data_IF_506885177957
#
_entry.id   IF_506885177957
#
_cell.length_a   1.000
_cell.length_b   1.000
_cell.length_c   1.000
_cell.angle_alpha   90.00
_cell.angle_beta   90.00
_cell.angle_gamma   90.00
#
_symmetry.space_group_name_H-M   'P 1'
#
loop_
_entity.id
_entity.type
_entity.pdbx_description
1 polymer ?
#
# COMPACT_ATOMS: atom_id res chain seq x y z
N UNK A 1 -15.88 7.63 11.09
CA UNK A 1 -14.56 8.58 11.59
C UNK A 1 -14.07 8.14 10.04
N UNK A 2 -13.15 9.25 9.77
CA UNK A 2 -12.64 8.97 8.48
C UNK A 2 -11.44 9.15 8.53
N UNK A 3 -10.34 7.89 8.35
CA UNK A 3 -8.85 7.54 8.63
C UNK A 3 -8.23 8.36 9.96
N UNK A 4 -8.93 7.11 11.01
CA UNK A 4 -8.40 7.59 12.21
C UNK A 4 -6.77 8.52 11.78
N UNK A 5 -6.66 9.78 12.95
CA UNK A 5 -5.40 10.61 12.99
C UNK A 5 -4.49 9.74 13.99
N UNK A 6 -5.02 9.04 14.53
CA UNK A 6 -4.09 7.79 15.68
C UNK A 6 -3.73 6.82 14.44
N UNK A 7 -2.19 7.08 14.24
CA UNK A 7 -0.76 6.30 14.28
C UNK A 7 -1.15 4.68 14.01
N UNK A 8 -2.31 4.11 13.80
CA UNK A 8 -2.84 2.77 12.93
C UNK A 8 -4.28 2.91 12.54
N UNK A 9 -4.20 2.32 10.66
CA UNK A 9 -5.42 2.74 10.67
C UNK A 9 -5.22 1.06 10.20
N UNK A 10 -5.91 0.42 11.42
CA UNK A 10 -5.68 -1.02 11.36
C UNK A 10 -6.43 -1.82 9.64
N UNK A 11 -5.39 -2.57 8.65
CA UNK A 11 -6.25 -3.00 7.74
C UNK A 11 -7.59 -2.85 7.45
N UNK A 12 -8.26 -3.86 8.71
CA UNK A 12 -9.47 -4.00 8.69
C UNK A 12 -10.39 -2.52 8.32
N UNK A 13 -10.31 -1.50 9.47
CA UNK A 13 -10.40 -0.08 9.09
C UNK A 13 -10.46 0.57 7.70
N UNK A 14 -9.44 0.06 7.03
CA UNK A 14 -8.95 0.86 6.20
C UNK A 14 -10.19 -0.16 5.04
N UNK A 15 -10.20 -1.47 4.67
CA UNK A 15 -10.90 -2.12 3.70
C UNK A 15 -12.37 -1.61 3.81
N UNK A 16 -12.85 -1.76 5.01
CA UNK A 16 -14.02 -1.20 5.20
C UNK A 16 -14.37 0.01 5.01
N UNK A 17 -13.80 0.97 4.98
CA UNK A 17 -13.89 2.54 3.99
C UNK A 17 -13.58 2.63 2.76
N UNK A 18 -13.20 1.81 2.04
CA UNK A 18 -12.66 1.85 0.59
C UNK A 18 -14.04 1.27 -0.02
N UNK A 19 -14.56 0.32 0.74
CA UNK A 19 -15.82 -0.85 0.05
C UNK A 19 -17.28 0.31 0.42
N UNK A 20 -17.06 0.86 1.37
CA UNK A 20 -18.27 1.12 1.56
C UNK A 20 -18.25 2.88 1.26
N UNK A 21 -16.50 3.39 0.63
CA UNK A 21 -16.88 4.91 -0.25
C UNK A 21 -16.95 4.62 -1.69
N UNK A 22 -16.67 2.83 -2.23
CA UNK A 22 -16.42 2.55 -3.35
C UNK A 22 -14.99 3.15 -4.59
N UNK A 23 -13.90 2.70 -3.43
CA UNK A 23 -13.01 2.86 -3.95
C UNK A 23 -11.72 3.98 -3.44
N UNK A 24 -10.43 3.92 -3.58
CA UNK A 24 -8.87 5.00 -3.12
C UNK A 24 -9.85 6.30 -3.83
N UNK A 25 -9.89 5.91 -4.63
CA UNK A 25 -10.34 7.68 -5.28
C UNK A 25 -11.11 8.90 -4.02
N UNK A 26 -12.14 8.18 -3.70
CA UNK A 26 -13.17 8.75 -2.89
C UNK A 26 -12.74 8.82 -1.63
N UNK A 27 -11.99 7.73 -0.78
CA UNK A 27 -11.13 7.82 0.43
C UNK A 27 -10.58 9.21 -0.26
N UNK A 28 -9.75 9.11 -0.54
CA UNK A 28 -8.62 10.65 -1.20
C UNK A 28 -9.93 11.80 -1.03
N UNK A 29 -10.77 11.90 -1.72
CA UNK A 29 -11.48 12.93 -2.27
C UNK A 29 -11.81 13.51 -0.90
N UNK A 30 -12.61 12.43 -0.03
CA UNK A 30 -13.71 12.61 1.42
C UNK A 30 -11.99 13.51 2.99
N UNK A 31 -10.95 12.31 2.19
CA UNK A 31 -9.28 12.43 3.17
C UNK A 31 -9.36 14.09 3.28
N UNK A 32 -9.16 14.58 2.03
CA UNK A 32 -8.63 16.18 1.72
C UNK A 32 -9.75 16.96 1.74
N UNK A 33 -11.08 16.64 2.04
CA UNK A 33 -11.78 17.57 2.41
C UNK A 33 -12.00 17.86 3.76
N UNK A 34 -11.15 17.13 4.51
CA UNK A 34 -11.48 17.32 6.00
C UNK A 34 -9.17 17.55 6.73
N UNK A 35 -8.83 16.71 6.06
CA UNK A 35 -7.12 16.97 6.45
C UNK A 35 -6.41 17.95 5.29
N UNK A 36 -5.12 18.21 6.16
CA UNK A 36 -4.09 18.06 4.97
C UNK A 36 -2.73 17.44 4.66
N UNK A 37 -2.59 17.49 3.77
CA UNK A 37 -1.30 15.99 3.22
C UNK A 37 -1.64 14.72 2.66
N UNK A 38 -0.81 14.01 2.10
CA UNK A 38 -1.38 12.95 2.40
C UNK A 38 -2.34 11.73 3.84
N UNK A 39 -2.84 10.95 3.12
CA UNK A 39 -3.19 10.22 4.33
C UNK A 39 -1.64 8.85 4.51
N UNK A 40 -1.95 9.09 6.26
CA UNK A 40 -0.69 8.31 6.82
C UNK A 40 -1.54 6.83 7.13
N UNK A 41 -1.27 6.47 6.66
CA UNK A 41 -1.03 4.68 6.74
C UNK A 41 0.48 4.42 6.73
N UNK A 42 1.16 5.61 7.45
CA UNK A 42 2.50 5.10 8.62
C UNK A 42 2.61 3.91 9.02
N UNK A 43 3.27 2.70 9.26
CA UNK A 43 3.27 1.83 10.01
C UNK A 43 1.88 0.67 10.25
N UNK A 44 1.22 0.66 8.62
CA UNK A 44 0.24 0.06 8.05
C UNK A 44 0.58 -1.51 7.80
N UNK A 45 -0.04 -2.66 8.69
CA UNK A 45 -0.07 -4.05 8.92
C UNK A 45 -0.27 -4.46 8.14
N UNK A 46 -0.19 -5.54 7.16
CA UNK A 46 -0.67 -6.07 6.46
C UNK A 46 -0.07 -7.56 6.23
N UNK A 47 0.55 -8.00 7.16
CA UNK A 47 1.20 -9.27 7.21
C UNK A 47 0.09 -10.37 7.81
N UNK A 48 -1.01 -9.50 8.62
CA UNK A 48 -2.33 -10.52 9.46
C UNK A 48 -3.40 -10.52 8.18
N UNK A 49 -3.32 -10.10 6.64
CA UNK A 49 -4.50 -9.35 5.96
C UNK A 49 -4.92 -10.63 5.18
N UNK A 50 -4.61 -11.78 5.23
CA UNK A 50 -4.71 -13.07 4.88
C UNK A 50 -4.24 -13.01 3.36
N UNK A 51 -3.04 -11.70 2.70
CA UNK A 51 -2.77 -11.10 1.27
C UNK A 51 -0.89 -11.54 1.47
N UNK A 52 -0.86 -12.64 2.61
CA UNK A 52 0.60 -13.00 2.89
C UNK A 52 0.49 -14.23 2.20
N UNK A 53 1.57 -14.86 0.80
CA UNK A 53 1.51 -15.72 0.14
C UNK A 53 1.26 -16.49 0.57
N UNK A 54 -0.22 -17.51 0.61
CA UNK A 54 -0.71 -19.17 0.37
C UNK A 54 -2.06 -19.12 0.51
N UNK A 55 -2.59 -19.22 0.02
CA UNK A 55 -4.17 -19.97 0.07
C UNK A 55 -5.29 -19.03 -0.92
N UNK A 56 -5.27 -19.35 -2.07
CA UNK A 56 -6.29 -19.35 -3.12
C UNK A 56 -7.59 -19.07 -3.13
N UNK A 57 -8.15 -19.80 -1.88
CA UNK A 57 -9.92 -20.14 -1.98
C UNK A 57 -10.41 -20.04 -1.05
N UNK A 58 -9.72 -18.98 -0.35
CA UNK A 58 -11.03 -18.47 0.40
C UNK A 58 -11.29 -16.88 1.17
N UNK A 59 -10.74 -16.10 0.62
CA UNK A 59 -10.72 -14.64 0.67
C UNK A 59 -11.43 -13.83 0.18
N UNK A 60 -12.69 -12.75 0.55
CA UNK A 60 -13.33 -12.27 -0.23
C UNK A 60 -12.41 -11.10 -1.20
N UNK A 61 -13.03 -11.56 -2.21
CA UNK A 61 -12.53 -10.89 -3.55
C UNK A 61 -12.51 -9.08 -2.89
N UNK A 62 -13.42 -8.55 -2.23
CA UNK A 62 -13.66 -7.38 -1.42
C UNK A 62 -12.34 -6.82 -1.40
N UNK A 63 -11.41 -7.58 -0.62
CA UNK A 63 -9.74 -7.26 0.50
C UNK A 63 -9.08 -6.87 -0.88
N UNK A 64 -8.92 -8.36 -1.88
CA UNK A 64 -8.17 -7.83 -3.15
C UNK A 64 -8.11 -7.07 -3.97
N UNK A 65 -9.36 -6.65 -4.40
CA UNK A 65 -9.79 -5.12 -4.94
C UNK A 65 -9.16 -3.80 -4.37
N UNK A 66 -9.56 -3.88 -2.93
CA UNK A 66 -9.80 -2.68 -2.08
C UNK A 66 -8.44 -1.98 -2.01
N UNK A 67 -6.98 -3.27 -2.03
CA UNK A 67 -5.86 -2.48 -1.82
C UNK A 67 -5.10 -2.69 -2.95
N UNK A 68 -5.15 -2.88 -4.30
CA UNK A 68 -4.75 -2.07 -5.37
C UNK A 68 -4.34 -0.98 -5.32
N UNK A 69 -4.53 0.17 -4.35
CA UNK A 69 -4.36 1.82 -4.85
C UNK A 69 -3.82 2.22 -3.34
N UNK A 70 -2.64 2.69 -3.59
CA UNK A 70 -2.37 3.59 -2.50
C UNK A 70 -1.53 5.01 -2.69
N UNK A 71 -2.29 5.33 -3.92
CA UNK A 71 -1.77 6.63 -4.64
C UNK A 71 -1.87 7.69 -3.74
N UNK A 72 -0.62 8.32 -3.58
CA UNK A 72 -0.53 9.44 -3.10
C UNK A 72 -0.34 8.92 -1.21
N UNK A 73 -0.82 7.81 -1.20
CA UNK A 73 -0.73 7.86 0.53
C UNK A 73 0.88 7.79 1.49
N UNK A 74 0.96 7.84 2.60
CA UNK A 74 2.19 7.77 3.39
C UNK A 74 2.36 6.59 4.14
N UNK A 75 3.32 5.66 3.54
CA UNK A 75 2.98 4.25 4.04
C UNK A 75 4.53 4.16 4.37
N UNK A 76 5.49 5.52 5.10
CA UNK A 76 6.82 4.88 5.85
C UNK A 76 6.56 3.81 6.86
N UNK A 77 7.68 3.04 7.00
CA UNK A 77 7.74 2.20 7.62
C UNK A 77 6.83 1.09 8.08
N UNK A 78 5.77 1.25 7.44
CA UNK A 78 4.53 0.20 6.62
C UNK A 78 5.42 -1.50 6.61
N UNK A 79 4.42 -2.40 7.06
CA UNK A 79 4.69 -3.76 6.78
C UNK A 79 3.71 -4.57 5.62
N UNK A 80 4.52 -4.72 4.77
CA UNK A 80 4.48 -5.34 3.55
C UNK A 80 4.79 -6.25 3.57
N UNK A 81 5.21 -7.08 3.99
CA UNK A 81 5.83 -8.51 3.94
C UNK A 81 4.83 -9.29 3.46
N UNK A 82 5.66 -10.33 2.93
CA UNK A 82 4.97 -11.46 2.06
C UNK A 82 3.04 -11.11 0.98
N UNK A 83 3.15 -9.47 1.33
CA UNK A 83 1.86 -9.52 0.63
C UNK A 83 1.42 -9.67 -0.77
N UNK A 84 0.53 -9.80 -1.55
CA UNK A 84 0.12 -9.99 -2.63
C UNK A 84 -1.01 -9.32 -3.54
N UNK A 85 -0.09 -8.12 -4.35
CA UNK A 85 -0.35 -7.02 -4.39
C UNK A 85 -0.10 -6.72 -6.30
N UNK A 86 -0.48 -7.41 -7.34
CA UNK A 86 0.19 -7.85 -8.57
C UNK A 86 -0.70 -6.10 -8.93
N UNK A 87 -0.20 -5.10 -10.22
CA UNK A 87 -1.43 -4.69 -10.98
C UNK A 87 -1.33 -3.13 -9.86
N UNK A 88 -0.77 -3.09 -8.68
CA UNK A 88 -1.00 -2.30 -7.56
C UNK A 88 -0.45 -0.56 -8.17
N UNK A 89 -1.01 0.12 -7.29
CA UNK A 89 -1.00 1.61 -7.81
C UNK A 89 -0.25 2.38 -6.60
N UNK A 90 0.56 3.05 -6.39
CA UNK A 90 1.75 3.35 -5.43
C UNK A 90 1.89 4.91 -5.61
N UNK A 91 1.16 5.37 -7.11
CA UNK A 91 2.07 6.56 -7.38
C UNK A 91 1.74 7.79 -6.66
N UNK A 92 2.73 8.09 -6.60
CA UNK A 92 3.38 9.62 -5.45
C UNK A 92 3.34 9.01 -3.97
N UNK A 93 3.38 7.85 -3.70
CA UNK A 93 2.89 7.03 -2.45
C UNK A 93 4.75 7.74 -1.65
N UNK A 94 4.92 7.60 -0.83
CA UNK A 94 5.90 7.24 0.39
C UNK A 94 5.84 6.03 0.61
N UNK A 95 7.09 5.11 0.41
CA UNK A 95 7.40 3.43 0.95
C UNK A 95 8.67 3.93 2.20
N UNK A 96 9.59 4.92 2.23
CA UNK A 96 10.61 5.47 2.70
C UNK A 96 10.65 4.32 4.14
N UNK A 97 11.74 3.38 4.41
CA UNK A 97 11.69 2.82 5.32
C UNK A 97 10.47 1.33 5.41
N UNK A 98 9.92 1.37 4.57
CA UNK A 98 8.70 0.30 4.52
C UNK A 98 9.26 -1.21 4.60
N UNK A 99 8.66 -2.25 5.17
CA UNK A 99 9.14 -3.65 5.31
C UNK A 99 8.40 -4.21 3.76
N UNK A 100 9.06 -4.75 2.67
CA UNK A 100 8.46 -5.30 1.48
C UNK A 100 8.85 -6.83 0.98
N UNK A 101 9.28 -7.56 2.09
CA UNK A 101 9.70 -8.72 2.05
C UNK A 101 9.40 -9.74 1.40
N UNK A 102 9.73 -10.12 0.39
CA UNK A 102 9.09 -11.70 -0.68
C UNK A 102 7.38 -11.08 -0.63
N UNK A 103 7.35 -9.92 -0.93
CA UNK A 103 6.30 -8.96 -1.68
C UNK A 103 5.95 -9.52 -3.04
N UNK A 104 4.92 -9.69 -3.65
CA UNK A 104 4.74 -10.05 -4.93
C UNK A 104 3.84 -8.11 -5.69
N UNK A 105 4.89 -7.62 -6.33
CA UNK A 105 4.69 -6.16 -6.90
C UNK A 105 4.36 -6.10 -8.43
N UNK A 106 3.88 -7.60 -9.13
CA UNK A 106 3.90 -7.37 -10.84
C UNK A 106 3.43 -6.64 -11.34
N UNK A 107 3.55 -6.03 -12.17
CA UNK A 107 2.85 -5.32 -13.20
C UNK A 107 2.43 -3.55 -11.80
N UNK A 108 2.84 -3.64 -11.36
CA UNK A 108 2.50 -2.79 -10.15
C UNK A 108 3.27 -1.16 -10.83
N UNK A 109 2.53 0.03 -10.01
CA UNK A 109 3.59 1.58 -11.06
C UNK A 109 3.37 2.27 -9.22
N UNK A 110 4.84 2.87 -9.41
CA UNK A 110 5.53 3.13 -8.29
C UNK A 110 6.02 4.47 -8.86
N UNK A 111 5.31 5.19 -10.01
CA UNK A 111 5.81 6.34 -10.34
C UNK A 111 5.64 7.31 -9.49
N UNK A 112 6.74 8.08 -9.37
CA UNK A 112 7.09 9.42 -8.76
C UNK A 112 6.72 8.85 -7.09
N UNK A 113 6.41 7.64 -6.65
CA UNK A 113 7.09 7.61 -5.02
C UNK A 113 8.69 6.85 -4.82
N UNK A 114 7.99 7.12 -3.93
CA UNK A 114 9.46 7.08 -3.20
C UNK A 114 9.77 5.76 -2.33
N UNK A 115 11.08 5.52 -2.21
CA UNK A 115 11.52 4.09 -2.13
C UNK A 115 12.59 3.80 -0.99
N UNK A 116 13.40 5.22 -0.36
CA UNK A 116 14.41 5.23 0.14
C UNK A 116 14.32 4.28 1.69
N UNK A 117 15.51 3.27 1.85
CA UNK A 117 15.42 2.38 2.69
C UNK A 117 14.31 1.20 2.90
N UNK A 118 13.29 1.17 1.77
CA UNK A 118 12.61 0.06 1.41
C UNK A 118 13.32 -0.87 1.64
N UNK A 119 12.78 -1.85 2.44
CA UNK A 119 13.51 -3.18 2.24
C UNK A 119 12.48 -3.91 1.35
N UNK A 120 13.18 -4.33 0.18
CA UNK A 120 12.83 -5.70 -0.79
C UNK A 120 13.73 -6.71 -0.98
N UNK A 121 13.98 -7.41 0.11
CA UNK A 121 14.55 -8.56 0.41
C UNK A 121 13.56 -10.17 -0.40
N UNK A 122 13.86 -10.52 -1.31
CA UNK A 122 12.81 -11.64 -2.03
C UNK A 122 11.79 -10.91 -2.58
N UNK A 123 11.39 -9.67 -2.85
CA UNK A 123 10.53 -8.99 -3.50
C UNK A 123 10.12 -9.20 -5.59
N UNK A 124 9.03 -9.70 -5.54
CA UNK A 124 8.61 -9.62 -7.32
C UNK A 124 8.46 -8.41 -7.54
N UNK A 125 9.48 -7.75 -8.99
CA UNK A 125 8.86 -6.45 -9.39
C UNK A 125 9.05 -7.08 -11.29
N UNK A 126 8.00 -7.56 -11.60
CA UNK A 126 7.91 -7.97 -13.06
C UNK A 126 6.98 -7.28 -13.62
N UNK A 127 7.42 -6.65 -14.55
CA UNK A 127 6.11 -5.17 -15.56
C UNK A 127 6.41 -4.33 -14.62
N UNK A 128 6.92 -4.14 -13.66
CA UNK A 128 6.46 -2.64 -12.83
C UNK A 128 7.18 -1.33 -13.63
N UNK A 129 6.34 -0.26 -13.18
CA UNK A 129 6.53 0.62 -13.98
C UNK A 129 7.13 1.84 -12.84
N UNK A 130 8.04 2.49 -12.85
CA UNK A 130 9.03 2.93 -11.92
C UNK A 130 9.52 4.85 -12.81
N UNK A 131 8.93 4.95 -13.43
CA UNK A 131 9.00 6.30 -13.68
C UNK A 131 8.74 7.48 -12.66
N UNK A 132 9.91 8.33 -12.68
CA UNK A 132 10.22 9.50 -11.50
C UNK A 132 10.03 8.96 -10.30
N UNK A 133 10.10 7.69 -10.10
CA UNK A 133 10.15 6.90 -8.54
C UNK A 133 11.71 7.44 -8.06
N UNK A 134 11.74 7.98 -7.20
CA UNK A 134 12.86 8.09 -6.05
C UNK A 134 13.83 6.71 -5.24
N UNK A 135 14.46 6.84 -5.69
CA UNK A 135 15.50 5.05 -5.24
C UNK A 135 16.73 5.55 -4.81
N UNK A 136 17.14 5.52 -3.86
CA UNK A 136 18.99 6.20 -3.17
C UNK A 136 19.12 4.97 -2.22
N UNK A 137 18.33 4.07 -1.96
CA UNK A 137 18.88 2.52 -1.27
C UNK A 137 18.02 1.58 -0.62
N UNK A 138 17.92 0.88 -1.73
CA UNK A 138 16.88 -0.09 -1.06
C UNK A 138 17.91 -1.45 -0.18
N UNK A 139 17.36 -2.10 0.63
CA UNK A 139 18.05 -3.40 1.33
C UNK A 139 17.46 -4.42 0.26
N UNK A 140 17.94 -5.41 -0.46
CA UNK A 140 17.95 -6.20 -1.52
C UNK A 140 18.32 -7.58 -0.89
#
# INVERSE_FOLDING_TARGET
MIIPTERLVSLRALCQMVIRLGGWRKVIEQYRATHKGPPDLSYLDVSESGMTQMGFDAYDDHVRLTLRCFDAADLRNAILDYAYIPEGSFKAANLDRAQCRQTNFSGSSFIQASLHKTDVREAIFLDVRFSGTEIAYLIR
#
